data_IF_464183168490
#
_entry.id   IF_464183168490
#
_cell.length_a   1.000
_cell.length_b   1.000
_cell.length_c   1.000
_cell.angle_alpha   90.00
_cell.angle_beta   90.00
_cell.angle_gamma   90.00
#
_symmetry.space_group_name_H-M   'P 1'
#
loop_
_entity.id
_entity.type
_entity.pdbx_description
1 polymer ?
#
# COMPACT_ATOMS: atom_id res chain seq x y z
N UNK A 1 4.56 -8.58 -1.77
CA UNK A 1 3.06 -8.66 -1.88
C UNK A 1 3.06 -9.60 -0.59
N UNK A 2 2.09 -8.97 0.76
CA UNK A 2 1.97 -10.26 1.37
C UNK A 2 0.67 -9.71 2.18
N UNK A 3 -0.58 -10.58 2.55
CA UNK A 3 -1.61 -10.19 3.28
C UNK A 3 -1.30 -10.97 4.44
N UNK A 4 -1.54 -9.89 5.49
CA UNK A 4 -1.20 -9.65 6.70
C UNK A 4 -2.16 -10.04 7.59
N UNK A 5 -3.06 -9.97 7.26
CA UNK A 5 -5.15 -10.18 8.18
C UNK A 5 -6.13 -9.89 7.46
N UNK A 6 -6.66 -11.04 7.19
CA UNK A 6 -8.02 -11.51 6.53
C UNK A 6 -8.48 -12.19 7.83
N UNK A 7 -9.68 -10.91 7.71
CA UNK A 7 -10.97 -10.87 8.35
C UNK A 7 -12.54 -11.09 8.28
N UNK A 8 -13.34 -11.51 8.27
CA UNK A 8 -14.65 -12.02 8.49
C UNK A 8 -15.31 -10.83 9.00
N UNK A 9 -16.39 -9.96 8.63
CA UNK A 9 -16.52 -9.13 9.39
C UNK A 9 -18.13 -9.36 10.09
N UNK A 10 -18.37 -10.28 8.96
CA UNK A 10 -20.14 -10.83 8.91
C UNK A 10 -20.11 -10.21 7.42
N UNK A 11 -20.26 -9.25 7.57
CA UNK A 11 -20.73 -8.56 5.68
C UNK A 11 -19.93 -8.00 5.44
N UNK A 12 -18.57 -8.03 5.64
CA UNK A 12 -17.78 -7.74 4.83
C UNK A 12 -16.14 -8.83 5.16
N UNK A 13 -15.30 -8.73 4.19
CA UNK A 13 -14.09 -9.10 4.36
C UNK A 13 -13.17 -7.69 4.57
N UNK A 14 -12.01 -7.96 5.76
CA UNK A 14 -11.78 -6.84 5.97
C UNK A 14 -10.16 -7.27 5.56
N UNK A 15 -8.94 -6.91 5.01
CA UNK A 15 -7.90 -7.04 4.26
C UNK A 15 -6.69 -6.36 4.78
N UNK A 16 -5.72 -6.87 5.29
CA UNK A 16 -4.83 -5.75 5.84
C UNK A 16 -3.20 -6.57 4.95
N UNK A 17 -2.73 -5.55 4.03
CA UNK A 17 -1.77 -5.97 2.74
C UNK A 17 -0.84 -5.51 2.93
N UNK A 18 0.46 -6.04 3.20
CA UNK A 18 2.02 -5.17 2.79
C UNK A 18 2.19 -5.43 1.48
N UNK A 19 2.47 -4.05 1.14
CA UNK A 19 3.01 -4.04 -0.42
C UNK A 19 3.97 -4.28 -0.63
N UNK A 20 4.82 -4.31 -0.14
CA UNK A 20 6.23 -4.58 -0.03
C UNK A 20 7.07 -5.74 0.86
N UNK A 21 7.40 -6.66 1.14
CA UNK A 21 8.06 -7.35 2.03
C UNK A 21 9.43 -7.35 2.18
N UNK A 22 10.25 -6.40 1.77
CA UNK A 22 11.42 -5.57 2.50
C UNK A 22 11.01 -4.20 3.10
N UNK A 23 10.22 -4.28 3.10
CA UNK A 23 9.65 -2.74 3.98
C UNK A 23 8.86 -3.48 5.84
N UNK A 24 10.21 -3.92 6.53
CA UNK A 24 10.19 -4.06 7.83
C UNK A 24 10.98 -3.19 8.48
N UNK A 25 10.16 -2.89 9.79
CA UNK A 25 10.81 -2.33 10.64
C UNK A 25 11.87 -3.40 11.55
N UNK A 26 12.43 -2.70 12.42
CA UNK A 26 13.87 -2.99 12.93
C UNK A 26 12.98 -4.48 14.01
N UNK A 27 11.85 -4.66 14.34
CA UNK A 27 11.54 -5.72 15.21
C UNK A 27 10.86 -6.57 13.72
N UNK A 28 10.95 -6.45 12.80
CA UNK A 28 10.31 -7.73 12.03
C UNK A 28 8.93 -7.69 11.30
N UNK A 29 8.27 -6.79 12.38
CA UNK A 29 7.04 -5.95 12.42
C UNK A 29 6.70 -5.47 10.63
N UNK A 30 5.88 -5.20 9.69
CA UNK A 30 5.66 -4.90 8.46
C UNK A 30 5.67 -3.08 8.49
N UNK A 31 6.38 -2.16 7.97
CA UNK A 31 6.15 -0.73 7.97
C UNK A 31 4.83 -0.39 7.86
N UNK A 32 4.04 0.17 8.66
CA UNK A 32 2.43 0.63 8.81
C UNK A 32 2.78 1.51 7.08
N UNK A 33 3.47 2.31 6.62
CA UNK A 33 3.78 2.82 5.41
C UNK A 33 3.39 2.24 4.66
N UNK A 34 3.61 0.87 4.41
CA UNK A 34 3.38 -0.31 3.16
C UNK A 34 2.49 -1.09 3.74
N UNK A 35 1.55 -0.80 4.35
CA UNK A 35 0.82 -1.65 4.85
C UNK A 35 -0.75 -0.73 4.38
N UNK A 36 -1.27 -1.79 3.59
CA UNK A 36 -3.04 -0.87 3.00
C UNK A 36 -4.14 -1.86 3.55
N UNK A 37 -4.99 -1.51 4.14
CA UNK A 37 -6.21 -1.57 4.40
C UNK A 37 -6.99 -1.99 3.24
N UNK A 38 -8.16 -3.13 3.38
CA UNK A 38 -9.18 -2.95 2.25
C UNK A 38 -10.39 -3.63 3.00
N UNK A 39 -12.10 -3.02 2.71
CA UNK A 39 -12.66 -3.38 3.03
C UNK A 39 -13.71 -3.83 2.00
N UNK A 40 -13.81 -5.37 1.88
CA UNK A 40 -14.63 -5.62 0.59
C UNK A 40 -15.94 -6.02 1.14
N UNK A 41 -17.19 -5.66 0.40
CA UNK A 41 -18.31 -5.82 1.38
C UNK A 41 -19.21 -7.16 0.44
N UNK A 42 -19.32 -8.01 1.06
CA UNK A 42 -19.94 -9.60 0.70
C UNK A 42 -21.31 -9.02 -0.06
N UNK A 43 -21.87 -7.99 -0.05
CA UNK A 43 -23.14 -8.23 -0.69
C UNK A 43 -23.02 -7.57 -2.33
N UNK A 44 -21.74 -7.47 -2.41
CA UNK A 44 -21.26 -7.28 -4.08
C UNK A 44 -20.99 -8.79 -4.55
N UNK A 45 -22.37 -8.86 -5.41
CA UNK A 45 -22.62 -10.08 -6.38
C UNK A 45 -21.01 -11.04 -7.26
N UNK A 46 -20.00 -10.04 -7.01
CA UNK A 46 -18.81 -10.11 -7.25
C UNK A 46 -17.70 -10.17 -6.27
N UNK A 47 -17.21 -11.47 -5.86
CA UNK A 47 -15.95 -11.84 -5.29
C UNK A 47 -15.16 -11.53 -5.86
N UNK A 48 -14.15 -10.57 -4.89
CA UNK A 48 -12.89 -9.69 -5.68
C UNK A 48 -11.71 -11.07 -5.81
N UNK A 49 -11.37 -11.35 -7.05
CA UNK A 49 -10.41 -12.75 -7.28
C UNK A 49 -8.98 -11.99 -6.55
N UNK A 50 -8.37 -13.05 -6.07
CA UNK A 50 -7.15 -12.78 -5.85
C UNK A 50 -5.98 -11.66 -7.16
N UNK A 51 -6.61 -11.43 -8.10
CA UNK A 51 -6.12 -11.03 -8.98
C UNK A 51 -6.50 -9.94 -9.07
N UNK A 52 -7.49 -9.53 -9.26
CA UNK A 52 -8.22 -8.03 -9.22
C UNK A 52 -7.34 -7.46 -7.56
N UNK A 53 -6.85 -8.12 -6.74
CA UNK A 53 -6.89 -7.36 -5.40
C UNK A 53 -4.97 -7.46 -5.60
N UNK A 54 -4.50 -8.20 -6.42
CA UNK A 54 -3.03 -8.05 -6.74
C UNK A 54 -2.87 -6.84 -7.88
N UNK A 55 -3.40 -6.72 -8.64
CA UNK A 55 -3.81 -5.18 -9.50
C UNK A 55 -3.90 -4.15 -8.40
N UNK A 56 -4.80 -4.32 -7.78
CA UNK A 56 -4.93 -2.78 -6.61
C UNK A 56 -3.67 -2.88 -6.22
N UNK A 57 -2.94 -3.45 -5.53
CA UNK A 57 -1.84 -3.47 -4.75
C UNK A 57 -0.64 -3.13 -5.40
N UNK A 58 -0.79 -3.70 -6.84
CA UNK A 58 0.63 -3.65 -7.63
C UNK A 58 0.38 -1.66 -8.28
N UNK A 59 -1.10 -1.25 -7.89
CA UNK A 59 -1.40 0.53 -8.27
C UNK A 59 -0.77 1.45 -7.42
N UNK A 60 -1.57 0.74 -6.25
CA UNK A 60 -0.95 1.34 -4.78
C UNK A 60 0.48 1.18 -4.78
N UNK A 61 1.12 0.57 -4.83
CA UNK A 61 2.81 0.24 -5.11
C UNK A 61 3.35 1.24 -5.62
N UNK A 62 2.87 1.26 -7.07
CA UNK A 62 3.13 2.47 -7.99
C UNK A 62 2.34 3.54 -8.35
N UNK A 63 1.66 4.05 -7.56
CA UNK A 63 1.46 5.22 -7.21
C UNK A 63 2.17 6.39 -6.06
N UNK A 64 2.61 4.62 -5.03
CA UNK A 64 3.72 5.34 -3.65
C UNK A 64 5.09 5.60 -4.49
N UNK A 65 5.26 4.84 -4.95
CA UNK A 65 6.88 4.78 -5.31
C UNK A 65 7.49 6.10 -6.80
N UNK A 66 7.02 7.08 -6.84
CA UNK A 66 7.31 8.09 -7.35
C UNK A 66 7.16 8.76 -5.82
N UNK A 67 6.77 8.64 -5.02
CA UNK A 67 6.88 9.46 -3.67
C UNK A 67 8.34 9.02 -2.72
N UNK A 68 8.54 7.57 -2.80
CA UNK A 68 9.40 6.81 -1.89
C UNK A 68 10.54 7.25 -2.60
N UNK A 69 10.80 6.92 -4.07
CA UNK A 69 12.05 7.32 -4.52
C UNK A 69 12.37 9.09 -4.34
N UNK A 70 11.45 9.78 -4.23
CA UNK A 70 11.98 11.59 -3.73
C UNK A 70 12.33 11.49 -2.96
N UNK A 71 11.76 10.89 -1.44
CA UNK A 71 12.38 10.67 -0.04
C UNK A 71 13.51 10.12 -0.13
N UNK A 72 13.58 9.27 -0.42
CA UNK A 72 14.93 8.53 -0.55
C UNK A 72 16.30 9.22 -0.88
N UNK A 73 16.11 9.95 -1.88
CA UNK A 73 17.39 11.18 -2.65
C UNK A 73 16.89 12.17 -2.03
N UNK A 74 16.21 12.45 -0.43
CA UNK A 74 16.32 13.77 -0.16
C UNK A 74 15.41 14.81 -0.73
N UNK A 75 14.75 14.56 -1.93
CA UNK A 75 13.74 15.36 -2.34
C UNK A 75 12.39 15.28 -2.31
N UNK A 76 11.53 16.81 -1.72
CA UNK A 76 10.14 16.53 -1.79
C UNK A 76 9.08 17.11 -2.96
N UNK A 77 8.43 16.54 -2.87
CA UNK A 77 7.58 16.83 -3.82
C UNK A 77 6.98 18.03 -3.20
N UNK A 78 6.39 19.35 -3.71
CA UNK A 78 5.37 20.38 -3.34
C UNK A 78 3.77 20.04 -3.84
N UNK A 79 2.75 21.02 -2.89
CA UNK A 79 1.46 20.52 -3.17
C UNK A 79 1.38 21.03 -4.66
N UNK A 80 2.02 21.69 -5.63
CA UNK A 80 2.38 22.36 -7.01
C UNK A 80 2.45 21.04 -8.30
N UNK A 81 2.78 19.63 -7.65
CA UNK A 81 3.58 18.47 -7.96
C UNK A 81 5.18 19.23 -8.88
N UNK A 82 5.91 20.24 -8.37
CA UNK A 82 6.90 20.76 -8.27
C UNK A 82 8.33 19.69 -7.15
N UNK A 83 8.89 19.30 -8.33
CA UNK A 83 10.11 18.60 -7.38
C UNK A 83 11.07 19.54 -6.99
N UNK A 84 11.71 19.51 -5.58
CA UNK A 84 12.87 20.32 -4.94
C UNK A 84 13.46 19.33 -4.79
N UNK A 85 15.13 19.70 -4.94
CA UNK A 85 16.69 19.04 -4.55
C UNK A 85 16.27 19.51 -3.39
N UNK A 86 17.31 18.88 -2.73
CA UNK A 86 18.10 19.23 -1.40
C UNK A 86 19.29 19.99 -2.23
N UNK A 87 19.09 21.11 -0.88
CA UNK A 87 20.00 22.50 -1.47
C UNK A 87 21.63 21.98 -0.63
N UNK A 88 22.21 21.29 -1.50
CA UNK A 88 23.55 20.81 -1.40
C UNK A 88 24.55 22.23 -1.42
#
# INVERSE_FOLDING_TARGET
>A
MKIITATDTGNSYHYEVLLDESQLLDDGSPDPAYVVSYDWSKSQDKAVSLREMALLCELELAQRQPAVKLAEEGMTLEADGKVKKPKG
#
